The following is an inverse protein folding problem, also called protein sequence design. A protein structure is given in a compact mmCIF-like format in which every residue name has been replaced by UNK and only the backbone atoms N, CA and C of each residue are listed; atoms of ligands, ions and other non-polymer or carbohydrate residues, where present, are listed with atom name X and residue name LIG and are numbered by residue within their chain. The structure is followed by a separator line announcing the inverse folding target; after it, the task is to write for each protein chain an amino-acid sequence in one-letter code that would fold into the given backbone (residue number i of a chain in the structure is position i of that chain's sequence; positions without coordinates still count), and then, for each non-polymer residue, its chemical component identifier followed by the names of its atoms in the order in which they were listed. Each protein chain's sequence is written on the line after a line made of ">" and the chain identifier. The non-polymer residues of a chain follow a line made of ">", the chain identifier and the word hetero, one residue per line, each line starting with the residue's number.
data_IF_575814306923
#
_entry.id   IF_575814306923
#
_cell.length_a   1.000
_cell.length_b   1.000
_cell.length_c   1.000
_cell.angle_alpha   90.00
_cell.angle_beta   90.00
_cell.angle_gamma   90.00
#
_symmetry.space_group_name_H-M   'P 1'
#
loop_
_entity.id
_entity.type
_entity.pdbx_description
1 polymer ?
#
# COMPACT_ATOMS: atom_id res chain seq x y z
N UNK A 1 -20.60 -35.59 -5.73
CA UNK A 1 -19.60 -36.05 -4.99
C UNK A 1 -18.43 -35.76 -5.09
N UNK A 2 -17.62 -35.75 -4.18
CA UNK A 2 -16.05 -35.18 -3.95
C UNK A 2 -15.11 -35.09 -5.22
N UNK A 3 -15.47 -36.24 -5.60
CA UNK A 3 -14.42 -36.66 -6.69
C UNK A 3 -14.48 -35.91 -8.35
N UNK A 4 -15.69 -35.18 -8.33
CA UNK A 4 -16.19 -34.35 -9.36
C UNK A 4 -15.60 -32.94 -9.30
N UNK A 5 -15.56 -32.65 -8.24
CA UNK A 5 -15.18 -30.70 -8.21
C UNK A 5 -13.15 -31.14 -8.18
N UNK A 6 -12.43 -32.22 -8.67
CA UNK A 6 -11.49 -32.04 -8.64
C UNK A 6 -10.94 -32.59 -10.62
N UNK A 7 -12.08 -32.22 -11.35
CA UNK A 7 -11.72 -32.16 -12.90
C UNK A 7 -11.87 -30.93 -13.30
N UNK A 8 -11.72 -29.78 -12.73
CA UNK A 8 -10.87 -28.42 -13.25
C UNK A 8 -9.97 -28.20 -13.95
N UNK A 9 -9.87 -27.59 -14.89
CA UNK A 9 -8.55 -27.54 -15.96
C UNK A 9 -7.37 -27.48 -15.10
N UNK A 10 -6.58 -28.74 -14.58
CA UNK A 10 -5.53 -28.40 -14.00
C UNK A 10 -4.04 -28.71 -14.84
N UNK A 11 -4.22 -28.27 -15.53
CA UNK A 11 -3.07 -27.75 -16.46
C UNK A 11 -2.60 -27.21 -16.97
N UNK A 12 -2.68 -25.60 -16.20
CA UNK A 12 -1.78 -24.38 -16.10
C UNK A 12 -1.39 -24.17 -15.16
N UNK A 13 0.34 -23.08 -15.12
CA UNK A 13 0.79 -22.77 -13.91
C UNK A 13 -0.33 -21.91 -13.03
N UNK A 14 -0.82 -22.37 -11.94
CA UNK A 14 -1.61 -20.94 -11.57
C UNK A 14 -3.17 -21.82 -10.97
N UNK A 15 -3.46 -23.48 -11.90
CA UNK A 15 -4.14 -24.17 -11.31
C UNK A 15 -4.50 -24.31 -10.01
N UNK A 16 -3.77 -24.73 -9.13
CA UNK A 16 -3.97 -24.39 -7.89
C UNK A 16 -4.63 -23.47 -7.12
N UNK A 17 -4.13 -22.65 -7.02
CA UNK A 17 -4.36 -21.25 -6.67
C UNK A 17 -5.58 -20.93 -7.49
N UNK A 18 -6.37 -20.63 -8.57
CA UNK A 18 -7.36 -20.57 -8.92
C UNK A 18 -8.29 -21.91 -8.44
N UNK A 19 -8.30 -22.95 -7.86
CA UNK A 19 -8.94 -23.71 -7.47
C UNK A 19 -9.04 -23.58 -5.68
N UNK A 20 -8.03 -23.03 -5.22
CA UNK A 20 -8.18 -22.87 -3.63
C UNK A 20 -9.00 -21.25 -3.78
N UNK A 21 -8.60 -20.19 -4.54
CA UNK A 21 -9.81 -19.30 -4.49
C UNK A 21 -11.10 -19.44 -5.05
N UNK A 22 -11.42 -20.27 -5.55
CA UNK A 22 -12.93 -20.83 -6.13
C UNK A 22 -13.31 -21.65 -4.67
N UNK A 23 -12.62 -22.54 -4.75
CA UNK A 23 -12.73 -23.17 -2.98
C UNK A 23 -13.39 -22.06 -1.81
N UNK A 24 -12.66 -20.86 -1.71
CA UNK A 24 -13.10 -19.70 -0.83
C UNK A 24 -14.33 -19.02 -1.47
N UNK A 25 -14.35 -18.60 -2.42
CA UNK A 25 -15.28 -18.18 -2.80
C UNK A 25 -16.73 -19.35 -2.50
N UNK A 26 -16.45 -20.30 -3.37
CA UNK A 26 -17.67 -21.10 -2.63
C UNK A 26 -18.01 -21.63 -1.56
N UNK A 27 -17.32 -21.42 -0.39
CA UNK A 27 -17.51 -22.34 1.23
C UNK A 27 -17.17 -20.41 2.13
N UNK A 28 -17.65 -19.20 1.51
CA UNK A 28 -17.08 -18.03 2.12
C UNK A 28 -15.79 -17.99 3.28
N UNK A 29 -15.79 -16.82 3.38
CA UNK A 29 -14.25 -16.69 3.77
C UNK A 29 -14.87 -16.47 5.41
N UNK A 30 -16.00 -16.39 6.02
CA UNK A 30 -16.68 -16.88 7.42
C UNK A 30 -16.12 -18.49 8.33
N UNK A 31 -16.08 -19.09 7.30
CA UNK A 31 -16.00 -20.32 8.00
C UNK A 31 -14.58 -20.55 8.23
N UNK A 32 -13.70 -20.29 8.02
CA UNK A 32 -11.87 -20.05 8.41
C UNK A 32 -11.95 -19.37 9.34
N UNK A 33 -12.37 -18.61 10.24
CA UNK A 33 -11.97 -17.45 10.92
C UNK A 33 -13.60 -18.30 12.23
N UNK A 34 -13.78 -19.19 12.36
CA UNK A 34 -14.81 -19.74 13.30
C UNK A 34 -15.70 -18.55 13.79
N UNK A 35 -17.81 -19.24 13.21
CA UNK A 35 -18.81 -18.36 12.51
C UNK A 35 -19.38 -17.76 13.78
N UNK A 36 -19.10 -16.54 14.39
CA UNK A 36 -19.35 -16.04 15.25
C UNK A 36 -19.14 -14.36 15.21
N UNK A 37 -18.27 -13.85 14.43
CA UNK A 37 -18.63 -12.34 14.20
C UNK A 37 -18.32 -11.63 12.88
N UNK A 38 -19.16 -10.40 13.13
CA UNK A 38 -20.07 -9.74 12.14
C UNK A 38 -19.12 -9.53 10.83
N UNK A 39 -19.95 -9.22 9.98
CA UNK A 39 -19.89 -9.45 8.36
C UNK A 39 -18.03 -7.91 7.93
N UNK A 40 -18.35 -7.45 8.86
CA UNK A 40 -16.62 -6.40 8.81
C UNK A 40 -15.79 -6.87 9.42
N UNK A 41 -15.39 -8.10 10.25
CA UNK A 41 -14.22 -8.89 10.32
C UNK A 41 -14.35 -10.18 9.06
N UNK A 42 -14.68 -10.22 8.55
CA UNK A 42 -14.34 -11.22 7.57
C UNK A 42 -14.27 -10.74 6.41
N UNK A 43 -14.90 -8.67 5.93
CA UNK A 43 -14.16 -8.29 5.23
C UNK A 43 -12.55 -7.69 5.19
N UNK A 44 -12.55 -7.78 6.80
CA UNK A 44 -10.67 -7.43 6.79
C UNK A 44 -10.03 -8.48 6.54
N UNK A 45 -10.95 -9.78 7.47
CA UNK A 45 -9.98 -11.13 7.58
C UNK A 45 -9.37 -11.61 6.03
N UNK A 46 -10.50 -11.34 4.75
CA UNK A 46 -10.37 -11.68 3.66
C UNK A 46 -9.38 -10.56 2.58
N UNK A 47 -9.20 -9.33 2.92
CA UNK A 47 -8.52 -8.21 2.18
C UNK A 47 -6.96 -8.81 2.85
N UNK A 48 -6.92 -8.60 4.15
CA UNK A 48 -5.71 -9.93 4.89
C UNK A 48 -4.90 -11.27 4.48
N UNK A 49 -6.16 -11.72 3.80
CA UNK A 49 -5.46 -13.25 3.02
C UNK A 49 -5.16 -12.92 1.78
N UNK A 50 -5.86 -12.11 1.42
CA UNK A 50 -5.64 -11.77 -0.17
C UNK A 50 -4.05 -11.26 -0.26
N UNK A 51 -3.61 -10.13 0.64
CA UNK A 51 -2.78 -9.34 0.50
C UNK A 51 -1.50 -10.43 1.06
N UNK A 52 -1.41 -11.61 2.09
CA UNK A 52 -0.87 -12.22 2.29
C UNK A 52 -0.32 -12.95 1.09
N UNK A 53 -1.48 -13.31 0.62
CA UNK A 53 -1.71 -14.79 -0.64
C UNK A 53 -0.56 -13.85 -1.76
N UNK A 54 -0.83 -12.76 -1.93
CA UNK A 54 -0.05 -11.80 -2.59
C UNK A 54 1.57 -11.68 -2.97
N UNK A 55 1.73 -11.40 -1.45
CA UNK A 55 2.98 -11.44 -0.69
C UNK A 55 3.90 -12.67 -1.34
N UNK A 56 3.41 -13.94 -0.64
CA UNK A 56 3.45 -15.28 -0.88
C UNK A 56 3.87 -15.80 -2.49
N UNK A 57 3.21 -15.01 -3.13
CA UNK A 57 2.95 -15.25 -4.55
C UNK A 57 4.35 -14.56 -5.21
N UNK A 58 4.32 -13.35 -5.06
CA UNK A 58 5.67 -12.32 -5.07
C UNK A 58 6.90 -13.36 -4.70
N UNK A 59 7.13 -13.22 -3.26
CA UNK A 59 7.93 -14.33 -2.98
C UNK A 59 8.78 -15.43 -3.25
N UNK A 60 7.60 -16.11 -4.31
CA UNK A 60 7.57 -17.07 -4.85
C UNK A 60 8.17 -16.88 -6.10
N UNK A 61 7.78 -16.06 -6.68
CA UNK A 61 7.97 -15.29 -8.14
C UNK A 61 9.74 -14.58 -8.10
N UNK A 62 10.52 -14.53 -7.07
CA UNK A 62 11.55 -13.41 -6.95
C UNK A 62 12.31 -14.43 -6.41
N UNK A 63 12.24 -15.54 -5.92
CA UNK A 63 13.24 -16.76 -5.22
C UNK A 63 13.00 -18.04 -6.21
N UNK A 64 12.19 -19.01 -6.56
CA UNK A 64 11.65 -20.30 -7.32
C UNK A 64 12.04 -19.77 -8.82
N UNK A 65 11.10 -18.80 -9.00
CA UNK A 65 11.04 -18.62 -10.22
C UNK A 65 11.37 -17.40 -11.00
N UNK A 66 12.69 -16.93 -10.62
CA UNK A 66 13.36 -15.76 -10.70
C UNK A 66 13.64 -15.81 -12.37
N UNK A 67 14.42 -17.17 -12.79
CA UNK A 67 14.68 -16.70 -14.04
C UNK A 67 13.47 -16.96 -15.05
N UNK A 68 12.03 -17.32 -14.97
CA UNK A 68 11.35 -17.44 -15.38
C UNK A 68 10.79 -15.89 -15.58
N UNK A 69 10.46 -15.09 -14.59
CA UNK A 69 10.06 -14.13 -14.34
C UNK A 69 11.04 -12.73 -14.22
N UNK A 70 12.01 -13.12 -15.13
CA UNK A 70 13.13 -11.66 -15.00
C UNK A 70 13.29 -10.89 -15.39
N UNK A 71 12.09 -10.82 -16.83
CA UNK A 71 11.67 -9.68 -18.06
C UNK A 71 10.88 -8.96 -17.11
N UNK A 72 10.30 -9.39 -16.52
CA UNK A 72 8.50 -8.66 -15.22
C UNK A 72 9.38 -8.27 -14.23
N UNK A 73 10.15 -8.75 -13.53
CA UNK A 73 10.78 -8.44 -12.03
C UNK A 73 11.56 -7.06 -12.57
N UNK A 74 12.91 -7.18 -13.84
CA UNK A 74 13.23 -6.30 -14.67
C UNK A 74 12.51 -4.66 -14.73
N UNK A 75 11.28 -4.85 -15.18
CA UNK A 75 10.60 -3.91 -15.27
C UNK A 75 9.75 -2.89 -14.40
N UNK A 76 9.62 -3.43 -13.21
CA UNK A 76 8.66 -3.09 -12.03
C UNK A 76 9.90 -3.32 -10.86
N UNK A 77 10.96 -2.65 -10.59
CA UNK A 77 11.61 -2.84 -9.41
C UNK A 77 10.79 -1.62 -8.20
N UNK A 78 10.01 -2.13 -7.44
CA UNK A 78 9.11 -1.55 -6.51
C UNK A 78 10.01 -2.53 -5.26
N UNK A 79 11.07 -1.67 -4.99
CA UNK A 79 11.80 -1.89 -3.31
C UNK A 79 10.66 -2.08 -2.36
N UNK A 80 9.43 -1.31 -2.07
CA UNK A 80 8.94 -1.68 -1.10
C UNK A 80 7.21 -1.70 -1.49
N UNK A 81 6.65 -3.00 -0.51
CA UNK A 81 4.91 -2.96 -1.23
C UNK A 81 4.10 -1.86 -0.92
N UNK A 82 4.76 -1.79 0.14
CA UNK A 82 3.73 -0.61 0.92
C UNK A 82 4.45 0.64 2.24
N UNK A 83 4.14 1.47 2.22
CA UNK A 83 4.79 2.50 3.10
C UNK A 83 3.56 2.78 3.51
N UNK A 84 3.96 3.24 5.08
CA UNK A 84 3.17 3.46 5.98
C UNK A 84 3.43 5.22 6.27
N UNK A 85 2.10 6.16 6.99
CA UNK A 85 2.55 7.53 6.50
C UNK A 85 1.82 7.62 8.11
N UNK A 86 2.32 7.79 9.00
CA UNK A 86 2.40 8.56 10.46
C UNK A 86 2.56 10.16 10.65
N UNK A 87 1.10 11.40 11.07
CA UNK A 87 1.02 12.05 10.66
C UNK A 87 0.29 12.59 11.90
N UNK A 88 0.31 13.66 12.33
CA UNK A 88 -0.43 14.90 13.74
C UNK A 88 -1.55 15.30 12.86
N UNK A 89 -1.58 15.01 11.35
CA UNK A 89 -2.24 15.85 10.54
C UNK A 89 -4.19 14.91 11.05
N UNK A 90 -4.95 15.35 10.93
CA UNK A 90 -6.51 14.43 10.46
C UNK A 90 -6.65 13.76 9.21
N UNK A 91 -6.55 13.24 8.91
CA UNK A 91 -6.58 12.52 7.34
C UNK A 91 -7.83 11.84 7.85
N UNK A 92 -8.34 11.95 7.38
CA UNK A 92 -10.27 11.43 7.38
C UNK A 92 -11.58 11.94 6.36
N UNK A 93 -12.31 10.62 6.15
CA UNK A 93 -13.25 11.87 5.85
C UNK A 93 -14.55 12.18 7.39
N UNK A 94 -14.27 13.19 7.35
CA UNK A 94 -15.19 14.16 8.54
C UNK A 94 -16.89 12.95 8.16
N UNK A 95 -17.25 12.82 9.70
CA UNK A 95 -18.53 12.32 10.55
C UNK A 95 -19.77 13.63 9.18
N UNK A 96 -19.63 15.09 9.57
CA UNK A 96 -20.13 15.82 8.96
C UNK A 96 -20.37 16.17 7.61
N UNK A 97 -19.35 15.27 6.81
CA UNK A 97 -19.01 15.30 5.74
C UNK A 97 -19.60 14.28 4.88
N UNK A 98 -19.59 13.03 5.25
CA UNK A 98 -20.03 12.13 4.74
C UNK A 98 -21.01 11.45 6.36
N UNK A 99 -21.99 11.16 6.31
CA UNK A 99 -22.83 10.62 8.00
C UNK A 99 -22.85 9.26 7.82
N UNK A 100 -23.15 8.71 6.66
CA UNK A 100 -23.25 7.08 6.66
C UNK A 100 -22.01 6.27 6.95
N UNK A 101 -21.68 5.58 7.72
CA UNK A 101 -20.52 4.87 8.01
C UNK A 101 -19.83 3.75 7.08
N UNK A 102 -20.79 3.06 6.66
CA UNK A 102 -20.73 2.34 5.38
C UNK A 102 -20.18 3.05 4.17
N UNK A 103 -20.84 3.78 3.95
CA UNK A 103 -20.18 4.40 3.34
C UNK A 103 -19.07 5.30 2.67
N UNK A 104 -18.69 5.81 3.92
CA UNK A 104 -17.35 5.60 4.36
C UNK A 104 -16.35 5.14 4.02
N UNK A 105 -16.78 3.40 4.54
CA UNK A 105 -15.85 2.46 4.93
C UNK A 105 -15.62 2.29 3.02
N UNK A 106 -16.84 2.21 2.04
CA UNK A 106 -16.77 1.52 0.77
C UNK A 106 -15.56 2.70 0.15
N UNK A 107 -16.30 3.76 0.58
CA UNK A 107 -14.51 5.59 0.18
C UNK A 107 -13.78 5.12 0.51
N UNK A 108 -13.05 4.73 1.43
CA UNK A 108 -11.77 4.31 1.98
C UNK A 108 -11.14 2.74 0.89
N UNK A 109 -12.64 2.45 0.56
CA UNK A 109 -11.81 1.00 -0.02
C UNK A 109 -11.68 1.76 -1.25
N UNK A 110 -12.38 2.04 -1.97
CA UNK A 110 -12.69 2.78 -3.38
C UNK A 110 -11.16 3.33 -3.17
N UNK A 111 -10.80 4.20 -2.33
CA UNK A 111 -9.97 5.32 -2.44
C UNK A 111 -8.68 4.67 -1.94
N UNK A 112 -8.20 3.44 -1.39
CA UNK A 112 -6.85 2.52 -1.17
C UNK A 112 -6.99 1.96 -2.34
N UNK A 113 -8.06 1.57 -3.63
CA UNK A 113 -7.31 0.94 -4.92
C UNK A 113 -6.96 2.22 -5.76
N UNK A 114 -6.65 3.26 -5.78
CA UNK A 114 -6.73 4.40 -6.59
C UNK A 114 -5.09 4.22 -6.54
N UNK A 115 -4.54 4.44 -7.87
CA UNK A 115 -2.74 3.92 -8.15
C UNK A 115 -2.42 5.22 -8.97
N UNK A 116 -2.87 6.34 -9.26
CA UNK A 116 -2.23 7.72 -9.85
C UNK A 116 -3.32 8.68 -9.57
N UNK A 117 -2.43 9.81 -10.14
CA UNK A 117 -3.45 11.32 -9.50
C UNK A 117 -4.29 11.41 -10.81
N UNK A 118 -4.61 11.06 -11.67
CA UNK A 118 -5.96 10.67 -12.99
C UNK A 118 -7.01 10.02 -12.21
N UNK A 119 -6.65 8.99 -11.50
CA UNK A 119 -7.83 8.33 -10.93
C UNK A 119 -8.37 9.15 -9.48
N UNK A 120 -6.84 9.33 -8.93
CA UNK A 120 -7.41 10.69 -7.67
C UNK A 120 -8.42 12.12 -7.86
N UNK A 121 -7.99 12.30 -9.09
CA UNK A 121 -9.03 13.80 -9.28
C UNK A 121 -10.15 12.97 -9.86
N UNK A 122 -10.71 11.94 -10.27
CA UNK A 122 -12.00 11.17 -10.64
C UNK A 122 -12.89 11.17 -9.37
N UNK A 123 -11.99 10.73 -8.90
CA UNK A 123 -12.56 10.26 -7.17
C UNK A 123 -13.18 11.41 -6.82
N UNK A 124 -11.61 12.15 -6.40
CA UNK A 124 -11.90 13.81 -6.04
C UNK A 124 -13.39 14.26 -6.47
N UNK A 125 -13.61 14.26 -7.97
CA UNK A 125 -14.87 15.07 -8.39
C UNK A 125 -16.10 14.06 -8.33
N UNK A 126 -15.87 13.10 -8.32
CA UNK A 126 -16.93 12.02 -7.99
C UNK A 126 -17.64 12.71 -6.20
N UNK A 127 -16.61 12.58 -5.61
CA UNK A 127 -17.23 13.16 -3.87
C UNK A 127 -17.53 14.36 -3.76
N UNK A 128 -16.93 15.51 -4.74
CA UNK A 128 -17.31 16.92 -4.84
C UNK A 128 -19.33 16.65 -5.23
N UNK A 129 -19.58 16.24 -6.20
CA UNK A 129 -20.75 16.02 -7.26
C UNK A 129 -21.66 15.37 -5.71
N UNK A 130 -20.93 14.67 -5.68
CA UNK A 130 -22.13 13.61 -4.17
C UNK A 130 -22.29 14.22 -2.55
N UNK A 131 -20.93 14.81 -2.06
CA UNK A 131 -21.41 15.76 -0.85
C UNK A 131 -20.70 17.20 -0.94
N UNK A 132 -20.29 18.02 -2.04
CA UNK A 132 -20.11 19.01 -2.00
C UNK A 132 -18.55 19.09 -1.81
N UNK A 133 -18.02 20.46 -1.26
CA UNK A 133 -16.52 20.53 -1.69
C UNK A 133 -15.95 20.33 -0.28
N UNK A 134 -14.96 19.67 -0.26
CA UNK A 134 -13.92 18.63 -0.31
C UNK A 134 -13.28 19.45 1.46
N UNK A 135 -13.52 18.36 2.68
CA UNK A 135 -13.20 19.03 3.72
C UNK A 135 -11.58 19.74 3.85
N UNK A 136 -10.77 19.99 4.29
CA UNK A 136 -9.47 20.19 4.53
C UNK A 136 -8.66 18.93 5.30
N UNK A 137 -9.33 18.02 6.18
CA UNK A 137 -8.96 16.66 6.19
C UNK A 137 -9.19 15.58 5.53
N UNK A 138 -9.76 16.11 4.12
CA UNK A 138 -10.17 15.10 3.13
C UNK A 138 -8.93 15.26 2.27
N UNK A 139 -8.82 16.53 1.75
CA UNK A 139 -7.73 17.24 1.34
C UNK A 139 -6.43 16.42 1.24
N UNK A 140 -6.01 16.69 2.97
CA UNK A 140 -5.00 16.16 3.69
C UNK A 140 -4.21 14.83 3.49
N UNK A 141 -5.70 13.74 3.43
CA UNK A 141 -5.67 12.52 3.08
C UNK A 141 -5.43 11.91 1.82
N UNK A 142 -6.09 12.49 1.02
CA UNK A 142 -5.92 12.98 -0.45
C UNK A 142 -4.11 12.84 -0.68
N UNK A 143 -3.51 13.66 0.35
CA UNK A 143 -2.29 14.17 0.35
C UNK A 143 -1.14 13.13 0.76
N UNK A 144 -1.63 12.40 2.14
CA UNK A 144 -1.55 11.38 2.36
C UNK A 144 -0.97 10.46 1.25
N UNK A 145 -1.88 9.96 0.17
CA UNK A 145 -2.04 9.10 -0.91
C UNK A 145 -0.85 9.59 -1.48
N UNK A 146 -0.97 10.75 -1.88
CA UNK A 146 0.10 11.07 -3.14
C UNK A 146 1.59 10.95 -2.34
N UNK A 147 2.17 11.25 -0.97
CA UNK A 147 2.93 10.99 -0.28
C UNK A 147 3.30 9.43 -0.24
N UNK A 148 2.18 8.55 0.35
CA UNK A 148 2.75 7.19 -0.08
C UNK A 148 2.96 6.75 -1.29
N UNK A 149 3.12 7.59 -2.47
CA UNK A 149 3.37 6.65 -3.85
C UNK A 149 4.39 7.51 -3.72
N UNK A 150 4.84 8.39 -3.39
CA UNK A 150 6.49 9.52 -3.47
C UNK A 150 7.19 8.53 -2.75
N UNK A 151 6.80 7.95 -1.62
CA UNK A 151 7.32 7.32 -0.65
C UNK A 151 8.09 5.40 -0.97
N UNK A 152 7.07 5.06 -1.71
CA UNK A 152 7.11 4.05 -2.95
C UNK A 152 8.40 3.66 -3.99
N UNK A 153 8.00 5.07 -4.54
CA UNK A 153 9.26 5.27 -5.46
C UNK A 153 10.42 5.87 -4.95
N UNK A 154 11.18 6.37 -3.92
CA UNK A 154 11.82 6.66 -3.24
C UNK A 154 12.55 5.18 -2.38
N UNK A 155 12.04 4.54 -2.27
CA UNK A 155 12.43 3.64 -1.15
C UNK A 155 12.57 3.74 0.17
N UNK A 156 10.63 4.98 0.90
CA UNK A 156 10.64 4.78 2.44
C UNK A 156 9.62 3.96 2.57
N UNK A 157 10.02 2.99 3.53
CA UNK A 157 8.32 1.73 4.16
C UNK A 157 7.68 2.60 5.14
N UNK A 158 8.16 3.56 5.64
CA UNK A 158 7.99 4.68 6.71
C UNK A 158 7.86 5.96 6.79
N UNK A 159 7.45 6.82 6.71
CA UNK A 159 7.34 8.45 7.06
C UNK A 159 6.22 8.63 8.10
N UNK A 160 7.03 9.56 9.43
CA UNK A 160 6.82 10.25 10.02
C UNK A 160 6.65 11.60 9.69
N UNK A 161 5.08 12.23 9.90
CA UNK A 161 5.07 13.83 9.99
C UNK A 161 4.69 14.64 10.79
N UNK A 162 5.55 14.87 11.50
CA UNK A 162 5.14 15.24 13.13
C UNK A 162 6.08 16.31 13.59
N UNK A 163 4.63 17.95 14.08
CA UNK A 163 5.99 18.67 14.64
C UNK A 163 7.09 19.50 13.57
N UNK A 164 6.50 19.86 12.04
CA UNK A 164 6.88 20.07 10.96
C UNK A 164 8.70 19.90 10.47
N UNK A 165 8.28 18.21 11.03
CA UNK A 165 9.60 17.50 10.59
C UNK A 165 8.95 16.47 9.96
N UNK A 166 9.87 15.90 8.93
CA UNK A 166 9.77 14.44 7.94
C UNK A 166 10.68 13.52 8.47
N UNK A 167 10.23 12.53 8.85
CA UNK A 167 11.37 11.46 8.77
C UNK A 167 11.05 10.25 8.27
N UNK A 168 11.81 9.99 7.19
CA UNK A 168 11.47 9.25 6.58
C UNK A 168 12.68 7.94 6.36
N UNK A 169 11.80 6.47 6.49
CA UNK A 169 12.92 5.51 7.13
C UNK A 169 12.90 4.68 6.04
N UNK A 170 13.77 4.78 5.39
CA UNK A 170 14.55 3.63 4.61
C UNK A 170 13.70 2.14 4.59
N UNK A 171 14.09 1.59 3.51
CA UNK A 171 14.38 -0.03 3.58
C UNK A 171 14.68 -0.44 4.47
N UNK A 172 14.00 -1.45 5.67
CA UNK A 172 14.71 -1.74 6.95
C UNK A 172 15.33 -3.15 6.28
N UNK A 173 15.58 -3.97 5.73
CA UNK A 173 16.65 -4.79 4.98
C UNK A 173 17.78 -4.37 4.13
N UNK A 174 18.68 -4.28 5.14
CA UNK A 174 20.20 -3.90 4.49
C UNK A 174 20.79 -4.69 3.33
N UNK A 175 20.17 -5.67 3.61
CA UNK A 175 21.42 -6.31 2.28
C UNK A 175 20.03 -6.40 1.07
N UNK A 176 19.16 -5.44 0.78
CA UNK A 176 18.30 -4.98 -0.27
C UNK A 176 19.04 -4.73 -1.43
N UNK A 177 18.81 -5.03 -2.50
CA UNK A 177 19.50 -4.27 -3.59
C UNK A 177 18.64 -2.69 -4.14
N UNK A 178 17.89 -2.01 -3.11
CA UNK A 178 17.84 -0.53 -2.80
C UNK A 178 18.66 0.14 -2.99
N UNK A 179 19.45 -0.25 -1.71
CA UNK A 179 21.24 0.30 -1.51
C UNK A 179 22.14 0.57 -2.91
N UNK A 180 22.17 -0.49 -3.89
CA UNK A 180 22.56 -0.17 -4.42
C UNK A 180 22.47 0.47 -6.14
N UNK A 181 20.82 1.07 -5.80
CA UNK A 181 20.21 1.61 -7.27
C UNK A 181 20.46 3.34 -7.11
N UNK A 182 20.06 3.40 -8.40
CA UNK A 182 20.32 4.79 -8.83
C UNK A 182 19.38 5.61 -7.90
N UNK A 183 18.00 5.30 -7.46
CA UNK A 183 16.99 5.56 -6.45
C UNK A 183 18.14 6.04 -5.20
N UNK A 184 18.46 5.27 -4.40
CA UNK A 184 19.26 5.48 -3.44
C UNK A 184 20.51 6.61 -3.16
N UNK A 185 21.50 6.54 -4.59
CA UNK A 185 22.62 7.07 -5.09
C UNK A 185 21.95 8.46 -5.13
N UNK A 186 20.32 9.02 -5.87
CA UNK A 186 20.25 10.09 -5.91
C UNK A 186 19.28 10.62 -4.91
N UNK A 187 18.63 10.26 -3.67
CA UNK A 187 18.40 10.42 -2.48
C UNK A 187 19.96 10.47 -2.02
N UNK A 188 20.90 10.24 -2.02
CA UNK A 188 22.27 10.71 -1.42
C UNK A 188 22.89 11.75 -1.44
N UNK A 189 22.84 12.13 -3.14
CA UNK A 189 23.00 13.40 -3.74
C UNK A 189 22.25 14.49 -3.28
N UNK A 190 20.74 14.64 -3.11
CA UNK A 190 20.11 15.48 -2.99
C UNK A 190 20.50 15.68 -1.70
N UNK A 191 20.61 15.21 -0.73
CA UNK A 191 20.94 15.68 0.96
C UNK A 191 22.62 16.08 1.06
N UNK A 192 23.66 15.71 0.11
CA UNK A 192 24.55 16.72 0.02
C UNK A 192 25.11 17.90 -0.39
N UNK A 193 23.43 17.82 -1.30
CA UNK A 193 23.17 19.69 -1.94
C UNK A 193 22.46 20.41 -1.03
N UNK A 194 22.06 19.50 -0.36
CA UNK A 194 20.62 20.51 1.00
C UNK A 194 20.98 20.18 1.88
N UNK A 195 22.55 20.04 2.91
CA UNK A 195 22.81 20.07 4.26
C UNK A 195 21.78 20.93 5.36
N UNK A 196 21.15 22.03 4.69
CA UNK A 196 20.53 22.52 6.10
C UNK A 196 19.08 22.38 5.98
N UNK A 197 18.43 21.67 5.45
CA UNK A 197 17.08 21.30 5.16
C UNK A 197 16.69 19.82 5.54
N UNK A 198 18.23 18.67 4.59
CA UNK A 198 17.71 17.29 4.76
C UNK A 198 19.13 17.01 5.73
N UNK A 199 18.87 15.96 6.13
CA UNK A 199 19.81 15.06 7.26
C UNK A 199 19.99 13.27 7.11
N UNK A 200 20.36 12.94 7.15
CA UNK A 200 20.78 11.47 7.21
C UNK A 200 21.53 11.24 8.57
N UNK A 201 20.75 10.35 9.15
CA UNK A 201 21.33 9.54 10.40
C UNK A 201 21.05 8.04 10.34
N UNK A 202 22.28 7.12 10.46
CA UNK A 202 22.17 5.74 11.00
C UNK A 202 22.31 5.65 12.21
N UNK A 203 21.44 3.99 12.67
CA UNK A 203 20.88 3.74 13.50
C UNK A 203 20.90 2.44 13.19
N UNK A 204 19.42 1.92 14.06
CA UNK A 204 18.90 0.74 13.80
C UNK A 204 18.69 0.54 12.32
N UNK A 205 18.16 1.77 12.01
CA UNK A 205 17.67 1.96 10.53
C UNK A 205 18.13 2.87 10.40
N UNK A 206 18.03 3.28 8.92
CA UNK A 206 18.42 4.59 8.00
C UNK A 206 17.58 5.77 7.78
N UNK A 207 17.76 6.87 8.44
CA UNK A 207 16.86 7.79 8.38
C UNK A 207 16.83 8.82 7.61
N UNK A 208 15.75 9.30 6.67
CA UNK A 208 16.25 10.48 6.13
C UNK A 208 15.02 11.71 6.82
N UNK A 209 16.00 12.65 7.13
CA UNK A 209 15.21 13.74 8.21
C UNK A 209 14.92 15.15 7.38
N UNK A 210 13.95 15.68 7.63
CA UNK A 210 13.82 16.97 6.63
C UNK A 210 13.64 17.85 8.36
N UNK A 211 13.81 18.94 8.33
CA UNK A 211 13.58 20.37 8.87
C UNK A 211 12.58 21.29 8.03
N UNK A 212 11.52 21.82 9.08
CA UNK A 212 10.97 22.94 8.37
C UNK A 212 9.61 22.46 7.40
N UNK A 213 9.51 21.22 6.93
CA UNK A 213 7.93 20.82 6.27
C UNK A 213 6.71 21.07 7.31
N UNK A 214 6.45 22.15 6.05
CA UNK A 214 5.09 23.37 7.00
C UNK A 214 3.70 22.29 6.02
N UNK A 215 2.88 21.63 6.33
CA UNK A 215 1.74 20.98 6.06
C UNK A 215 1.89 20.38 4.98
N UNK A 216 1.15 19.09 5.30
CA UNK A 216 0.79 18.64 4.11
C UNK A 216 0.09 19.01 2.57
#
# INVERSE_FOLDING_TARGET
>A
TQYERLKGPARSLGAGFQLASHDLDIRGAGNLLGGEQSGFITDIGFETYHKILDETIQELKETDFKDVFAEQLSKKREFIRDSQIDTDEEILFPDKYIRNINERLALYTELNNVKDEEQLQEFKTKLIDRFGPVPSQTEALFDAIRLQWLAKKLGFERIILKNNKMMCYFVFNQESAYYNSDIFSGVLDYVQKNPGNASLKQGKNLILTFNQVHNM
#
